data_IF_190460578289
#
_entry.id   IF_190460578289
#
_cell.length_a   1.000
_cell.length_b   1.000
_cell.length_c   1.000
_cell.angle_alpha   90.00
_cell.angle_beta   90.00
_cell.angle_gamma   90.00
#
_symmetry.space_group_name_H-M   'P 1'
#
loop_
_entity.id
_entity.type
_entity.pdbx_description
1 polymer ?
#
# COMPACT_ATOMS: atom_id res chain seq x y z
N UNK A 1 -11.96 8.79 21.61
CA UNK A 1 -12.51 9.88 20.26
C UNK A 1 -13.56 9.55 20.18
N UNK A 2 -14.78 10.64 20.14
CA UNK A 2 -16.32 10.31 20.14
C UNK A 2 -16.16 9.91 18.59
N UNK A 3 -17.35 9.01 18.27
CA UNK A 3 -17.82 8.11 17.04
C UNK A 3 -18.41 9.48 16.13
N UNK A 4 -18.67 10.36 16.26
CA UNK A 4 -19.16 11.24 15.15
C UNK A 4 -17.97 12.37 15.14
N UNK A 5 -17.52 12.22 16.29
CA UNK A 5 -15.85 13.33 15.47
C UNK A 5 -15.12 12.23 14.98
N UNK A 6 -14.76 11.49 14.59
CA UNK A 6 -13.81 10.70 14.14
C UNK A 6 -14.22 10.62 12.93
N UNK A 7 -15.89 10.37 12.46
CA UNK A 7 -16.50 9.90 10.83
C UNK A 7 -16.13 11.36 10.27
N UNK A 8 -16.08 12.83 11.38
CA UNK A 8 -15.91 13.81 10.47
C UNK A 8 -14.42 14.53 9.79
N UNK A 9 -13.53 13.84 11.23
CA UNK A 9 -12.10 13.87 11.40
C UNK A 9 -11.65 13.35 9.95
N UNK A 10 -12.19 11.87 9.57
CA UNK A 10 -12.12 10.64 8.49
C UNK A 10 -12.47 11.04 7.32
N UNK A 11 -13.34 11.82 7.37
CA UNK A 11 -14.04 12.88 5.79
C UNK A 11 -13.13 13.88 5.48
N UNK A 12 -12.84 14.73 6.51
CA UNK A 12 -12.06 15.95 6.45
C UNK A 12 -10.66 15.52 5.67
N UNK A 13 -10.00 14.15 6.22
CA UNK A 13 -8.35 14.03 5.96
C UNK A 13 -8.69 13.50 4.70
N UNK A 14 -9.97 12.28 4.26
CA UNK A 14 -9.73 11.91 2.95
C UNK A 14 -9.79 13.08 1.49
N UNK A 15 -10.78 14.14 1.84
CA UNK A 15 -10.81 15.13 1.30
C UNK A 15 -9.39 15.72 1.17
N UNK A 16 -8.89 16.28 2.22
CA UNK A 16 -7.52 16.89 1.88
C UNK A 16 -6.12 16.11 1.02
N UNK A 17 -6.47 14.72 1.39
CA UNK A 17 -5.22 13.62 1.14
C UNK A 17 -5.54 13.67 -0.53
N UNK A 18 -6.69 13.45 -1.05
CA UNK A 18 -7.23 13.01 -2.24
C UNK A 18 -6.79 14.40 -3.01
N UNK A 19 -7.24 16.06 -2.72
CA UNK A 19 -7.04 17.14 -3.09
C UNK A 19 -5.17 17.08 -3.41
N UNK A 20 -4.70 16.26 -2.29
CA UNK A 20 -3.25 16.05 -2.35
C UNK A 20 -2.53 15.39 -3.74
N UNK A 21 -3.28 14.79 -3.63
CA UNK A 21 -2.52 13.60 -4.36
C UNK A 21 -2.99 13.72 -6.13
N UNK A 22 -4.32 14.22 -5.78
CA UNK A 22 -4.52 14.95 -7.55
C UNK A 22 -4.00 15.81 -7.97
N UNK A 23 -3.46 16.94 -7.06
CA UNK A 23 -2.36 18.03 -7.66
C UNK A 23 -1.47 17.80 -7.57
N UNK A 24 -0.37 16.51 -7.02
CA UNK A 24 1.01 15.89 -7.03
C UNK A 24 1.19 14.75 -7.96
N UNK A 25 0.20 13.98 -8.08
CA UNK A 25 0.25 13.09 -8.95
C UNK A 25 1.63 11.85 -8.45
N UNK A 26 1.77 11.87 -7.10
CA UNK A 26 2.81 10.94 -6.92
C UNK A 26 2.50 8.97 -7.74
N UNK A 27 3.61 8.42 -7.59
CA UNK A 27 3.64 7.23 -7.71
C UNK A 27 3.15 6.64 -6.87
N UNK A 28 2.16 5.53 -6.76
CA UNK A 28 1.85 4.68 -5.72
C UNK A 28 2.01 3.17 -5.67
N UNK A 29 3.00 3.14 -4.66
CA UNK A 29 3.54 1.15 -4.17
C UNK A 29 2.94 0.86 -3.12
N UNK A 30 1.31 -0.12 -3.67
CA UNK A 30 1.08 -0.43 -2.07
C UNK A 30 1.24 -1.27 -1.87
N UNK A 31 1.42 -1.81 -0.48
CA UNK A 31 1.66 -3.14 0.26
C UNK A 31 0.64 -3.64 0.44
N UNK A 32 -0.14 -5.17 0.35
CA UNK A 32 -1.24 -5.90 1.26
C UNK A 32 -0.54 -7.06 1.65
N UNK A 33 -1.52 -7.65 2.65
CA UNK A 33 -0.94 -9.22 3.04
C UNK A 33 -1.04 -9.27 4.37
N UNK A 34 -1.30 -10.22 5.16
CA UNK A 34 -1.33 -10.38 6.51
C UNK A 34 0.43 -10.24 7.14
N UNK A 35 1.43 -10.86 6.96
CA UNK A 35 2.65 -10.69 7.02
C UNK A 35 3.64 -10.12 6.35
N UNK A 36 5.00 -9.44 6.57
CA UNK A 36 6.28 -9.29 5.83
C UNK A 36 5.53 -7.64 4.94
N UNK A 37 4.44 -7.24 5.54
CA UNK A 37 4.34 -5.86 4.95
C UNK A 37 4.92 -4.94 5.27
N UNK A 38 6.13 -4.54 6.55
CA UNK A 38 6.29 -3.42 6.74
C UNK A 38 8.00 -3.82 6.46
N UNK A 39 8.60 -4.93 6.61
CA UNK A 39 9.84 -5.42 6.16
C UNK A 39 9.66 -5.02 4.42
N UNK A 40 8.89 -5.83 3.57
CA UNK A 40 8.81 -5.49 2.14
C UNK A 40 8.72 -3.78 1.91
N UNK A 41 7.91 -2.92 2.63
CA UNK A 41 8.34 -1.62 2.40
C UNK A 41 9.54 -0.45 2.79
N UNK A 42 9.96 -1.78 3.88
CA UNK A 42 11.83 -0.65 4.66
C UNK A 42 12.67 -1.33 2.98
N UNK A 43 12.84 -2.14 2.73
CA UNK A 43 12.99 -2.89 1.57
C UNK A 43 12.99 -2.14 0.65
N UNK A 44 12.07 -1.16 -0.24
CA UNK A 44 11.33 -0.80 -1.34
C UNK A 44 11.75 0.42 -0.83
N UNK A 45 11.93 0.76 0.31
CA UNK A 45 12.03 2.49 1.05
C UNK A 45 13.46 2.14 0.41
N UNK A 46 14.46 1.84 1.09
CA UNK A 46 15.49 1.93 0.93
C UNK A 46 16.21 2.08 -0.01
N UNK A 47 15.70 0.74 -0.81
CA UNK A 47 16.56 1.10 -2.16
C UNK A 47 15.99 2.44 -3.41
N UNK A 48 14.61 2.56 -3.08
CA UNK A 48 14.32 3.62 -3.83
C UNK A 48 14.81 5.18 -3.24
N UNK A 49 14.57 5.08 -2.18
CA UNK A 49 15.18 6.52 -1.94
C UNK A 49 17.05 6.66 -1.69
N UNK A 50 17.63 5.86 -2.72
CA UNK A 50 18.69 6.61 -3.33
C UNK A 50 18.71 7.27 -4.66
N UNK A 51 17.68 7.02 -4.75
CA UNK A 51 17.16 7.99 -6.49
C UNK A 51 16.22 8.63 -6.56
N UNK A 52 15.14 8.14 -5.58
CA UNK A 52 13.99 9.84 -5.56
C UNK A 52 13.77 9.50 -4.62
N UNK A 53 12.64 11.23 -4.39
CA UNK A 53 12.09 11.33 -3.22
C UNK A 53 11.18 10.39 -3.11
N UNK A 54 10.74 10.11 -1.60
CA UNK A 54 9.97 8.74 -1.36
C UNK A 54 9.25 9.19 0.46
N UNK A 55 8.45 8.59 0.43
CA UNK A 55 7.77 8.65 1.54
C UNK A 55 7.12 7.08 1.67
N UNK A 56 6.92 6.92 3.22
CA UNK A 56 6.47 5.31 3.26
C UNK A 56 5.78 5.34 4.90
N UNK A 57 4.77 5.41 4.88
CA UNK A 57 3.81 5.31 6.33
C UNK A 57 4.32 4.18 7.29
N UNK A 58 4.28 5.18 8.47
CA UNK A 58 4.84 4.02 9.43
C UNK A 58 3.64 3.11 9.89
N UNK A 59 3.94 1.97 10.40
CA UNK A 59 3.50 0.61 10.44
C UNK A 59 1.71 0.88 11.14
N UNK A 60 1.86 1.89 12.14
CA UNK A 60 0.38 2.43 12.68
C UNK A 60 -0.54 2.61 12.31
N UNK A 61 0.07 3.83 10.98
CA UNK A 61 -0.49 4.58 9.95
C UNK A 61 -1.11 4.04 8.15
N UNK A 62 -1.44 2.41 8.67
CA UNK A 62 -2.09 1.93 7.32
C UNK A 62 -3.65 1.62 7.11
N UNK A 63 -4.40 2.35 8.20
CA UNK A 63 -5.65 2.52 8.25
C UNK A 63 -6.55 3.87 8.04
N UNK A 64 -7.75 4.00 8.22
CA UNK A 64 -8.94 4.81 8.04
C UNK A 64 -8.26 6.25 8.04
N UNK A 65 -7.35 6.28 8.96
CA UNK A 65 -7.11 7.51 9.48
C UNK A 65 -5.60 7.71 9.58
N UNK A 66 -4.36 6.43 9.69
CA UNK A 66 -3.18 6.58 9.62
C UNK A 66 -2.88 7.15 8.22
N UNK A 67 -3.04 6.48 7.72
CA UNK A 67 -3.02 6.56 5.88
C UNK A 67 -3.03 8.24 5.63
N UNK A 68 -4.31 9.24 5.55
CA UNK A 68 -4.30 10.36 5.11
C UNK A 68 -3.31 11.12 5.96
N UNK A 69 -3.21 9.88 7.19
CA UNK A 69 -2.28 11.47 7.97
C UNK A 69 -0.58 11.22 7.44
N UNK A 70 -0.19 9.85 7.06
CA UNK A 70 1.44 9.51 7.07
C UNK A 70 1.41 10.03 5.40
N UNK A 71 0.08 10.18 4.10
CA UNK A 71 0.88 10.89 2.89
C UNK A 71 0.90 12.20 3.24
N UNK A 72 -0.28 12.78 3.82
CA UNK A 72 -0.02 14.25 4.35
C UNK A 72 1.34 14.55 5.45
N UNK A 73 1.97 13.48 5.63
CA UNK A 73 3.05 13.42 6.72
C UNK A 73 2.74 15.00 7.98
N UNK A 74 1.73 14.21 8.66
CA UNK A 74 1.04 14.95 9.91
C UNK A 74 0.91 13.83 10.71
N UNK A 75 1.29 14.37 12.63
CA UNK A 75 1.14 13.46 13.34
C UNK A 75 -0.30 13.16 13.44
N UNK A 76 -0.49 12.35 14.38
CA UNK A 76 -1.87 12.04 15.09
C UNK A 76 -2.49 13.22 15.88
N UNK A 77 -3.75 13.48 16.61
CA UNK A 77 -3.94 14.70 17.29
C UNK A 77 -4.44 14.08 18.68
N UNK A 78 -4.17 12.24 18.37
CA UNK A 78 -4.64 11.50 19.44
C UNK A 78 -6.07 12.00 20.47
N UNK A 79 -6.43 12.19 21.31
CA UNK A 79 -7.57 12.39 22.06
C UNK A 79 -7.69 14.31 21.90
N UNK A 80 -7.03 14.84 21.63
CA UNK A 80 -7.14 16.27 21.89
C UNK A 80 -7.97 17.27 20.65
N UNK A 81 -8.91 17.56 20.84
CA UNK A 81 -9.75 18.26 20.21
C UNK A 81 -9.10 19.45 19.49
N UNK A 82 -8.18 19.95 20.36
CA UNK A 82 -7.09 21.32 19.69
C UNK A 82 -6.43 20.73 18.70
N UNK A 83 -6.05 20.14 18.88
CA UNK A 83 -4.78 18.57 17.90
C UNK A 83 -4.91 18.91 17.37
N UNK A 84 -6.55 18.54 16.64
CA UNK A 84 -7.09 18.15 15.55
C UNK A 84 -7.03 19.08 14.88
N UNK A 85 -7.38 19.76 15.29
CA UNK A 85 -8.29 21.47 14.73
C UNK A 85 -6.48 22.05 14.26
N UNK A 86 -5.64 22.03 14.92
CA UNK A 86 -4.10 22.46 14.15
C UNK A 86 -3.60 21.28 13.27
N UNK A 87 -4.09 20.27 13.17
CA UNK A 87 -3.31 19.22 12.01
C UNK A 87 -4.35 19.38 10.83
N UNK A 88 -5.45 20.01 11.58
CA UNK A 88 -6.96 19.56 9.71
C UNK A 88 -6.32 20.83 9.11
N UNK A 89 -6.15 21.82 10.19
CA UNK A 89 -5.25 23.61 9.60
C UNK A 89 -4.24 23.36 8.76
N UNK A 90 -3.37 22.68 9.16
CA UNK A 90 -2.37 21.84 8.61
C UNK A 90 -2.10 21.42 6.93
N UNK A 91 -3.33 20.56 7.37
CA UNK A 91 -3.57 20.00 6.56
C UNK A 91 -3.91 20.23 5.05
N UNK A 92 -4.87 21.57 5.35
CA UNK A 92 -5.32 22.49 4.32
C UNK A 92 -4.32 23.10 3.75
N UNK A 93 -3.22 23.33 4.52
CA UNK A 93 -2.03 24.10 3.98
C UNK A 93 -1.37 23.36 3.11
N UNK A 94 -1.32 21.89 3.50
CA UNK A 94 -0.67 21.63 2.61
C UNK A 94 -0.87 21.05 1.11
N UNK A 95 -2.50 20.46 1.10
CA UNK A 95 -3.42 20.21 0.04
C UNK A 95 -3.44 21.73 -0.84
N UNK A 96 -3.61 22.84 -0.14
CA UNK A 96 -3.72 24.01 -1.40
C UNK A 96 -1.90 24.70 -1.58
N UNK A 97 -1.50 24.72 -0.69
CA UNK A 97 0.21 25.49 -0.87
C UNK A 97 1.05 24.96 -1.20
N UNK A 98 1.10 23.27 -0.44
CA UNK A 98 2.68 22.79 -0.56
C UNK A 98 3.05 22.52 -2.17
N UNK A 99 4.25 23.16 -2.09
CA UNK A 99 5.20 23.20 -3.71
C UNK A 99 5.86 21.58 -3.47
N UNK A 100 6.27 20.92 -2.49
CA UNK A 100 7.19 20.16 -2.58
C UNK A 100 6.45 18.99 -2.09
N UNK A 101 6.29 18.06 -2.64
CA UNK A 101 5.49 16.59 -2.25
C UNK A 101 6.62 15.58 -3.28
N UNK A 102 6.79 14.22 -2.44
CA UNK A 102 7.60 13.29 -2.94
C UNK A 102 6.75 12.53 -3.86
N UNK A 103 7.82 12.45 -5.20
CA UNK A 103 7.89 11.29 -6.36
C UNK A 103 6.80 10.14 -6.09
N UNK A 104 7.44 9.21 -5.06
CA UNK A 104 6.85 8.24 -4.29
C UNK A 104 6.04 8.02 -3.30
N UNK A 105 4.66 7.42 -3.11
CA UNK A 105 4.59 6.41 -1.91
C UNK A 105 4.84 5.46 -2.02
N UNK A 106 5.38 4.86 -0.90
CA UNK A 106 5.44 3.67 -0.35
C UNK A 106 4.21 3.23 0.76
N UNK A 107 2.82 2.29 0.39
CA UNK A 107 2.22 2.48 1.41
C UNK A 107 1.62 1.36 1.87
N UNK A 108 1.85 0.77 3.04
CA UNK A 108 1.09 -0.37 3.83
C UNK A 108 -0.47 -0.24 3.70
N UNK A 109 -1.26 -0.98 3.63
CA UNK A 109 -2.46 -0.58 3.30
C UNK A 109 -2.94 -1.80 4.07
N UNK A 110 -3.87 -1.23 5.43
CA UNK A 110 -4.35 -2.16 6.55
C UNK A 110 -5.88 -2.49 6.37
N UNK A 111 -6.44 -3.53 6.30
CA UNK A 111 -7.40 -3.94 5.34
C UNK A 111 -7.62 -5.27 6.49
N UNK A 112 -8.07 -5.22 7.68
CA UNK A 112 -8.48 -6.37 8.59
C UNK A 112 -10.22 -6.94 8.40
N UNK A 113 -11.42 -5.57 8.71
CA UNK A 113 -12.75 -5.64 8.43
C UNK A 113 -13.39 -5.99 6.80
N UNK A 114 -14.02 -6.33 6.44
CA UNK A 114 -14.56 -6.03 5.41
C UNK A 114 -15.31 -4.52 4.63
N UNK A 115 -14.76 -4.10 3.98
CA UNK A 115 -15.01 -2.79 3.18
C UNK A 115 -14.22 -1.65 3.72
N UNK A 116 -12.81 -1.83 4.35
CA UNK A 116 -11.85 -1.54 4.81
C UNK A 116 -11.29 -1.19 3.97
N UNK A 117 -10.79 -2.11 2.55
CA UNK A 117 -9.70 -1.51 1.46
C UNK A 117 -10.75 -0.95 0.95
N UNK A 118 -12.27 -0.77 0.70
CA UNK A 118 -12.76 0.17 -0.31
C UNK A 118 -12.68 1.77 -0.10
N UNK A 119 -12.68 1.98 1.72
CA UNK A 119 -12.76 2.68 1.99
C UNK A 119 -10.66 3.60 1.66
N UNK A 120 -9.90 3.03 1.95
CA UNK A 120 -8.39 3.07 1.82
C UNK A 120 -8.14 3.55 0.15
N UNK A 121 -9.04 2.78 -0.89
CA UNK A 121 -8.56 2.82 -2.33
C UNK A 121 -9.92 4.18 -3.06
N UNK A 122 -10.65 4.00 -1.85
CA UNK A 122 -11.21 5.93 -2.15
C UNK A 122 -9.98 7.25 -1.98
N UNK A 123 -9.05 6.82 -1.10
CA UNK A 123 -7.93 7.91 -0.88
C UNK A 123 -7.22 7.70 -1.68
N UNK A 124 -6.18 6.47 -2.13
CA UNK A 124 -5.11 6.05 -2.60
C UNK A 124 -5.81 5.56 -3.90
N UNK A 125 -5.05 5.16 -4.63
CA UNK A 125 -5.06 4.36 -5.90
C UNK A 125 -3.12 3.77 -6.01
N UNK A 126 -3.18 2.32 -5.32
CA UNK A 126 -2.02 1.93 -6.41
C UNK A 126 -1.33 1.69 -7.78
N UNK A 127 -0.65 2.37 -8.18
CA UNK A 127 0.01 1.67 -10.01
C UNK A 127 0.46 0.60 -9.78
N UNK A 128 1.18 0.30 -8.92
CA UNK A 128 2.43 -0.98 -8.23
C UNK A 128 1.38 -1.32 -6.77
N UNK A 129 1.49 -3.20 -6.84
CA UNK A 129 0.71 -3.56 -5.52
C UNK A 129 1.94 -4.51 -5.26
N UNK A 130 2.15 -4.84 -4.34
CA UNK A 130 2.59 -5.96 -3.70
C UNK A 130 2.13 -6.44 -2.53
N UNK A 131 1.79 -8.06 -3.07
CA UNK A 131 0.60 -8.89 -2.19
C UNK A 131 2.20 -10.17 -1.55
N UNK A 132 1.52 -9.47 -0.40
CA UNK A 132 2.64 -10.68 0.61
C UNK A 132 2.38 -12.05 0.86
N UNK A 133 0.73 -12.10 1.43
CA UNK A 133 0.89 -13.21 1.92
C UNK A 133 -1.10 -13.31 2.49
N UNK A 134 -1.73 -13.86 2.30
CA UNK A 134 -2.80 -14.31 3.26
C UNK A 134 -2.75 -15.06 4.53
N UNK A 135 -2.70 -16.66 3.87
CA UNK A 135 -2.43 -17.82 4.81
C UNK A 135 -0.94 -17.65 6.17
N UNK A 136 -0.51 -16.64 6.20
CA UNK A 136 0.49 -17.23 7.33
C UNK A 136 0.02 -16.45 8.83
N UNK A 137 -1.11 -16.80 8.96
CA UNK A 137 -1.72 -16.60 10.70
C UNK A 137 -2.36 -17.92 10.62
N UNK A 138 -1.39 -18.71 11.45
CA UNK A 138 -1.76 -20.05 11.93
C UNK A 138 -3.21 -20.03 12.32
N UNK A 139 -3.74 -18.94 13.27
CA UNK A 139 -4.85 -19.34 14.30
C UNK A 139 -6.30 -18.22 13.70
N UNK A 140 -6.29 -18.32 12.81
CA UNK A 140 -7.16 -17.56 11.75
C UNK A 140 -8.19 -18.84 10.93
N UNK A 141 -8.94 -18.09 11.41
CA UNK A 141 -10.15 -19.66 10.39
C UNK A 141 -10.58 -19.02 9.16
N UNK A 142 -11.15 -20.06 8.43
CA UNK A 142 -11.02 -20.09 7.04
C UNK A 142 -12.14 -18.93 6.80
N UNK A 143 -13.06 -18.91 7.00
CA UNK A 143 -13.97 -17.32 6.91
C UNK A 143 -13.14 -16.22 7.37
N UNK A 144 -12.33 -15.88 8.24
CA UNK A 144 -11.34 -14.57 8.12
C UNK A 144 -10.87 -14.40 7.07
N UNK A 145 -9.43 -16.07 6.60
CA UNK A 145 -8.67 -16.09 5.50
C UNK A 145 -9.82 -15.59 3.91
N UNK A 146 -10.97 -15.97 3.66
CA UNK A 146 -11.67 -15.63 3.10
C UNK A 146 -12.38 -14.32 2.94
N UNK A 147 -12.49 -13.30 4.45
CA UNK A 147 -12.46 -12.15 4.15
C UNK A 147 -11.47 -11.15 3.80
N UNK A 148 -10.06 -11.81 4.33
CA UNK A 148 -8.89 -10.94 3.84
C UNK A 148 -8.56 -11.52 2.81
N UNK A 149 -8.63 -12.51 1.56
CA UNK A 149 -8.87 -13.13 0.60
C UNK A 149 -9.65 -11.67 -0.56
N UNK A 150 -10.87 -11.81 0.10
CA UNK A 150 -12.19 -10.49 -0.82
C UNK A 150 -11.28 -8.94 -0.13
N UNK A 151 -10.83 -8.61 0.29
CA UNK A 151 -10.23 -7.18 0.77
C UNK A 151 -9.24 -7.29 -0.17
N UNK A 152 -7.94 -8.14 0.21
CA UNK A 152 -6.94 -7.97 -0.87
C UNK A 152 -7.34 -7.95 -2.33
N UNK A 153 -8.23 -8.68 -2.82
CA UNK A 153 -8.15 -9.21 -4.22
C UNK A 153 -9.16 -7.74 -4.60
N UNK A 154 -9.88 -6.75 -3.66
CA UNK A 154 -10.36 -5.42 -4.37
C UNK A 154 -9.14 -4.38 -4.13
N UNK A 155 -7.69 -4.63 -3.99
CA UNK A 155 -6.91 -3.59 -3.45
C UNK A 155 -6.52 -3.90 -5.30
N UNK A 156 -6.13 -5.76 -5.65
CA UNK A 156 -5.48 -6.27 -7.09
C UNK A 156 -6.11 -5.48 -8.24
N UNK A 157 -7.72 -5.99 -8.09
CA UNK A 157 -8.37 -5.09 -9.19
C UNK A 157 -8.54 -3.35 -9.39
N UNK A 158 -8.11 -3.09 -8.01
CA UNK A 158 -8.10 -1.56 -8.35
C UNK A 158 -6.71 -0.79 -9.21
N UNK A 159 -5.91 -1.50 -9.01
CA UNK A 159 -4.09 -1.44 -9.97
C UNK A 159 -5.09 -1.52 -11.40
N UNK A 160 -4.53 -0.06 -12.24
CA UNK A 160 -5.28 -0.15 -13.73
C UNK A 160 -3.92 -0.62 -14.32
N UNK A 161 -4.51 -0.86 -15.73
CA UNK A 161 -4.20 -1.79 -16.54
C UNK A 161 -2.93 -1.38 -17.05
N UNK A 162 -2.19 -0.36 -16.66
CA UNK A 162 -0.75 -0.22 -17.05
C UNK A 162 0.22 0.10 -16.30
N UNK A 163 -0.13 -0.63 -15.05
CA UNK A 163 0.43 -0.94 -13.50
C UNK A 163 0.55 -2.44 -13.43
N UNK A 164 1.03 -2.68 -12.36
CA UNK A 164 1.67 -4.13 -12.12
C UNK A 164 1.05 -4.73 -10.70
N UNK A 165 0.60 -6.03 -10.46
CA UNK A 165 0.59 -6.41 -9.44
C UNK A 165 1.64 -7.72 -9.11
N UNK A 166 2.55 -7.65 -8.03
CA UNK A 166 3.69 -8.46 -7.90
C UNK A 166 2.75 -9.08 -6.73
N UNK A 167 2.87 -10.66 -6.93
CA UNK A 167 2.08 -11.82 -5.66
C UNK A 167 3.20 -12.69 -5.45
N UNK A 168 2.65 -13.23 -4.33
CA UNK A 168 3.40 -14.78 -3.29
C UNK A 168 2.91 -15.62 -4.41
N UNK A 169 3.53 -16.65 -5.11
CA UNK A 169 3.08 -17.50 -5.57
C UNK A 169 3.20 -18.84 -4.55
N UNK A 170 3.63 -18.44 -3.54
CA UNK A 170 3.20 -19.73 -2.35
C UNK A 170 2.41 -19.77 -1.62
N UNK A 171 1.22 -18.67 -1.48
CA UNK A 171 -0.15 -18.53 -1.02
C UNK A 171 -0.88 -18.90 -1.99
N UNK A 172 -1.91 -19.80 -1.58
CA UNK A 172 -2.59 -20.66 -2.35
C UNK A 172 -3.88 -19.77 -2.65
N UNK A 173 -4.61 -18.58 -1.55
CA UNK A 173 -5.32 -18.08 -1.61
C UNK A 173 -4.71 -16.35 -2.30
N UNK A 174 -3.44 -16.14 -2.74
CA UNK A 174 -3.27 -15.05 -3.61
C UNK A 174 -3.55 -15.75 -5.02
N UNK A 175 -3.12 -16.80 -5.32
CA UNK A 175 -3.00 -17.36 -6.58
C UNK A 175 -4.39 -17.54 -7.20
N UNK A 176 -4.96 -18.00 -6.41
CA UNK A 176 -6.85 -17.88 -6.40
C UNK A 176 -7.24 -16.72 -6.70
N UNK A 177 -6.83 -15.90 -6.49
CA UNK A 177 -7.27 -14.47 -6.57
C UNK A 177 -6.50 -13.44 -7.57
N UNK A 178 -5.14 -14.53 -8.04
CA UNK A 178 -4.61 -13.22 -8.78
C UNK A 178 -5.01 -13.08 -10.08
N UNK A 179 -6.07 -13.59 -10.90
CA UNK A 179 -6.31 -13.40 -12.08
C UNK A 179 -7.55 -12.37 -12.41
N UNK A 180 -7.69 -11.60 -10.57
CA UNK A 180 -9.31 -11.06 -11.22
C UNK A 180 -8.26 -9.55 -11.62
N UNK A 181 -6.86 -9.35 -11.45
CA UNK A 181 -6.17 -8.35 -11.79
C UNK A 181 -6.25 -7.78 -13.17
N UNK A 182 -6.77 -6.60 -13.33
CA UNK A 182 -6.24 -6.00 -15.05
C UNK A 182 -5.17 -5.67 -15.65
N UNK A 183 -4.07 -5.53 -14.63
CA UNK A 183 -2.72 -4.99 -15.09
C UNK A 183 -1.94 -5.89 -14.87
N UNK A 184 -0.76 -5.71 -15.44
CA UNK A 184 0.82 -6.95 -15.60
C UNK A 184 0.55 -7.49 -14.09
N UNK A 185 0.92 -9.01 -13.94
CA UNK A 185 0.97 -9.92 -13.00
C UNK A 185 2.41 -10.52 -13.24
N UNK A 186 2.95 -10.53 -12.02
CA UNK A 186 4.14 -11.26 -11.86
C UNK A 186 4.63 -11.72 -9.97
N UNK A 187 4.71 -13.16 -10.45
CA UNK A 187 4.73 -14.02 -9.32
C UNK A 187 6.18 -14.30 -8.17
N UNK A 188 6.32 -14.53 -7.43
CA UNK A 188 7.43 -14.60 -6.79
C UNK A 188 6.85 -15.64 -5.53
N UNK A 189 8.20 -16.87 -5.19
CA UNK A 189 8.33 -17.84 -4.48
C UNK A 189 9.54 -17.99 -3.64
N UNK A 190 9.36 -18.66 -2.49
CA UNK A 190 10.42 -19.23 -1.86
C UNK A 190 11.34 -20.42 -2.29
N UNK A 191 10.02 -21.32 -2.55
CA UNK A 191 10.48 -22.93 -3.09
C UNK A 191 10.67 -23.40 -4.51
N UNK A 192 10.93 -22.41 -5.10
CA UNK A 192 10.88 -22.76 -6.98
C UNK A 192 11.96 -22.07 -7.71
N UNK A 193 13.38 -22.47 -8.31
CA UNK A 193 13.98 -21.67 -9.22
C UNK A 193 13.06 -22.35 -10.78
N UNK A 194 11.67 -22.15 -10.40
CA UNK A 194 10.94 -22.76 -12.09
C UNK A 194 11.25 -21.94 -12.42
N UNK A 195 10.84 -22.11 -13.90
CA UNK A 195 11.30 -21.09 -14.87
C UNK A 195 9.79 -20.74 -15.47
N UNK A 196 8.94 -20.78 -14.66
CA UNK A 196 7.17 -19.64 -14.84
C UNK A 196 7.05 -18.47 -13.97
N UNK A 197 8.16 -18.49 -12.79
CA UNK A 197 7.44 -17.66 -12.01
C UNK A 197 8.87 -16.80 -11.15
N UNK A 198 9.49 -15.98 -12.48
CA UNK A 198 10.92 -14.94 -11.80
C UNK A 198 10.78 -13.99 -11.03
N UNK A 199 10.69 -13.96 -9.82
CA UNK A 199 11.67 -13.14 -9.07
C UNK A 199 11.89 -14.00 -7.82
N UNK A 200 13.32 -13.99 -8.15
CA UNK A 200 14.20 -14.25 -7.15
C UNK A 200 14.72 -12.68 -6.48
N UNK A 201 14.12 -12.23 -5.01
CA UNK A 201 14.79 -11.37 -4.74
C UNK A 201 15.85 -11.80 -3.93
N UNK A 202 17.04 -12.12 -4.97
CA UNK A 202 18.47 -11.87 -4.63
C UNK A 202 19.24 -10.50 -4.05
N UNK A 203 20.36 -10.50 -3.70
CA UNK A 203 20.88 -9.66 -3.47
C UNK A 203 21.40 -8.18 -4.26
N UNK A 204 21.33 -7.35 -3.51
CA UNK A 204 22.16 -5.96 -4.29
C UNK A 204 23.53 -6.08 -4.54
N UNK A 205 23.65 -6.33 -5.84
CA UNK A 205 25.12 -5.56 -5.85
C UNK A 205 24.83 -4.96 -7.20
N UNK A 206 25.32 -4.04 -7.36
CA UNK A 206 25.72 -2.23 -8.24
C UNK A 206 24.59 -1.25 -8.72
N UNK A 207 24.50 -0.48 -7.62
CA UNK A 207 24.03 1.14 -7.71
C UNK A 207 23.31 0.72 -8.48
N UNK A 208 21.81 -0.06 -9.01
CA UNK A 208 20.53 0.41 -10.29
C UNK A 208 19.73 -0.84 -9.37
N UNK A 209 18.20 -0.52 -9.51
CA UNK A 209 17.09 -0.96 -8.81
C UNK A 209 17.23 -1.83 -10.50
N UNK A 210 17.64 -3.07 -10.80
CA UNK A 210 17.60 -4.07 -11.38
C UNK A 210 15.97 -5.21 -10.88
N UNK A 211 14.90 -5.35 -11.12
CA UNK A 211 13.79 -6.15 -11.09
C UNK A 211 14.90 -7.02 -12.39
N UNK A 212 15.40 -8.10 -11.95
CA UNK A 212 15.64 -9.07 -13.01
C UNK A 212 14.21 -10.06 -12.93
N UNK A 213 13.67 -9.99 -13.96
CA UNK A 213 13.00 -10.59 -14.70
C UNK A 213 14.20 -11.67 -15.51
N UNK A 214 14.16 -12.72 -15.10
CA UNK A 214 14.97 -13.91 -15.71
C UNK A 214 14.21 -13.90 -17.91
N UNK A 215 15.16 -12.68 -18.64
CA UNK A 215 15.05 -13.28 -19.62
C UNK A 215 15.90 -14.48 -20.13
N UNK A 216 15.06 -15.44 -20.32
CA UNK A 216 15.42 -16.61 -21.24
C UNK A 216 14.89 -16.55 -22.26
N UNK A 217 15.06 -16.03 -23.10
CA UNK A 217 14.20 -16.05 -24.24
C UNK A 217 12.94 -17.45 -25.01
N UNK A 218 12.16 -17.03 -25.54
CA UNK A 218 11.40 -17.26 -26.35
C UNK A 218 10.24 -16.30 -26.49
#
# INVERSE_FOLDING_TARGET
>A
MKKVFKKIVTWILRILTRITIWRHKPQIIGIVGNLGKTETKEAIKEKLSKKFDCRANPRSYNTEIGLPLAVLYLPSGNSSFWAWFKILSRGISIALFSKKFPKILILELGAIFPGEMDYLLTIVQPKYLICTNISLDFEASSDELEIRAKEIEKAIKAVPKNGLVIINADDPWLINIRDKASAKIVSYTKENESKDYPILISEVLNKELELRVNNNDL
#
